data_IF_694995006129
#
_entry.id   IF_694995006129
#
_cell.length_a   1.000
_cell.length_b   1.000
_cell.length_c   1.000
_cell.angle_alpha   90.00
_cell.angle_beta   90.00
_cell.angle_gamma   90.00
#
_symmetry.space_group_name_H-M   'P 1'
#
loop_
_entity.id
_entity.type
_entity.pdbx_description
1 polymer ?
#
# COMPACT_ATOMS: atom_id res chain seq x y z
N UNK A 1 61.51 17.33 21.14
CA UNK A 1 60.17 17.57 21.76
C UNK A 1 59.22 18.61 20.54
N UNK A 2 58.97 17.75 19.64
CA UNK A 2 57.53 17.20 19.38
C UNK A 2 56.07 17.80 19.30
N UNK A 3 55.54 17.88 18.39
CA UNK A 3 54.71 17.28 17.77
C UNK A 3 53.21 17.23 18.05
N UNK A 4 52.40 17.78 17.37
CA UNK A 4 51.64 17.11 16.19
C UNK A 4 50.46 18.46 15.86
N UNK A 5 51.34 19.26 14.44
CA UNK A 5 49.87 19.77 14.05
C UNK A 5 49.95 19.52 12.46
N UNK A 6 49.03 18.99 11.79
CA UNK A 6 48.30 19.29 10.42
C UNK A 6 48.48 18.23 9.77
N UNK A 7 47.42 16.93 9.24
CA UNK A 7 47.98 16.41 8.19
C UNK A 7 47.17 16.87 6.99
N UNK A 8 47.52 16.87 6.13
CA UNK A 8 47.41 17.15 4.68
C UNK A 8 47.04 16.04 3.90
N UNK A 9 45.70 16.58 2.63
CA UNK A 9 45.19 15.22 1.57
C UNK A 9 43.92 14.64 1.81
N UNK A 10 42.83 15.59 1.25
CA UNK A 10 42.57 15.42 0.02
C UNK A 10 42.39 14.29 -0.40
N UNK A 11 40.37 14.03 -0.61
CA UNK A 11 39.93 13.40 -1.75
C UNK A 11 38.95 13.98 -2.93
N UNK A 12 39.03 14.85 -3.61
CA UNK A 12 38.12 15.38 -4.22
C UNK A 12 37.47 14.15 -5.21
N UNK A 13 36.24 14.38 -4.70
CA UNK A 13 34.95 13.30 -5.59
C UNK A 13 34.17 14.29 -6.75
N UNK A 14 34.42 14.41 -7.84
CA UNK A 14 33.43 15.18 -8.68
C UNK A 14 32.31 14.97 -8.89
N UNK A 15 31.46 15.33 -8.22
CA UNK A 15 29.83 15.34 -8.91
C UNK A 15 30.02 16.13 -10.36
N UNK A 16 29.44 14.81 -11.19
CA UNK A 16 29.32 15.67 -12.84
C UNK A 16 28.14 16.46 -13.14
N UNK A 17 27.90 17.66 -13.23
CA UNK A 17 26.89 18.34 -13.11
C UNK A 17 25.88 18.11 -14.52
N UNK A 18 24.91 18.01 -14.27
CA UNK A 18 24.06 17.35 -15.35
C UNK A 18 23.97 18.80 -16.11
N UNK A 19 25.00 18.83 -17.24
CA UNK A 19 24.46 20.17 -18.63
C UNK A 19 23.21 19.41 -19.15
N UNK A 20 22.23 20.65 -18.52
CA UNK A 20 21.26 20.98 -19.68
C UNK A 20 21.70 21.41 -21.17
N UNK A 21 21.69 20.21 -21.91
CA UNK A 21 22.09 21.01 -23.34
C UNK A 21 20.62 21.41 -24.23
N UNK A 22 20.52 22.82 -24.27
CA UNK A 22 19.17 23.38 -24.77
C UNK A 22 18.88 22.35 -26.43
N UNK A 23 17.26 21.83 -26.27
CA UNK A 23 17.10 20.89 -27.92
C UNK A 23 17.10 22.17 -28.58
N UNK A 24 17.76 21.81 -29.74
CA UNK A 24 17.09 22.43 -31.06
C UNK A 24 16.05 22.01 -31.74
N UNK A 25 15.15 22.74 -32.18
CA UNK A 25 13.88 22.08 -33.04
C UNK A 25 15.13 21.35 -34.54
N UNK A 26 14.43 20.45 -34.40
CA UNK A 26 14.51 19.28 -35.52
C UNK A 26 13.56 18.08 -36.07
N UNK A 27 12.77 18.87 -36.54
CA UNK A 27 11.07 17.89 -37.27
C UNK A 27 11.56 16.40 -38.08
N UNK A 28 11.77 15.25 -37.43
CA UNK A 28 11.26 14.15 -37.93
C UNK A 28 10.71 13.24 -37.62
N UNK A 29 9.56 12.25 -37.92
CA UNK A 29 8.29 11.67 -37.37
C UNK A 29 8.94 10.59 -37.15
N UNK A 30 8.12 9.59 -35.95
CA UNK A 30 8.82 8.58 -35.55
C UNK A 30 8.46 7.61 -33.63
N UNK A 31 7.91 8.32 -33.52
CA UNK A 31 7.96 7.85 -31.55
C UNK A 31 7.50 7.01 -31.73
N UNK A 32 8.67 5.90 -31.76
CA UNK A 32 8.56 4.50 -30.64
C UNK A 32 8.63 5.60 -29.29
N UNK A 33 8.05 5.44 -28.29
CA UNK A 33 7.94 5.56 -26.99
C UNK A 33 8.42 4.06 -26.58
N UNK A 34 9.96 4.01 -26.33
CA UNK A 34 10.08 3.05 -25.47
C UNK A 34 10.08 3.35 -24.09
N UNK A 35 9.02 2.69 -23.84
CA UNK A 35 8.64 2.78 -22.20
C UNK A 35 9.67 2.08 -21.25
N UNK A 36 10.80 2.95 -20.90
CA UNK A 36 11.99 2.63 -19.99
C UNK A 36 11.32 2.27 -18.90
N UNK A 37 11.16 0.82 -18.50
CA UNK A 37 10.66 0.27 -17.09
C UNK A 37 11.73 -0.09 -16.75
N UNK A 38 11.49 0.53 -15.56
CA UNK A 38 12.63 0.80 -14.10
C UNK A 38 12.06 0.04 -13.44
N UNK A 39 13.48 -0.94 -13.68
CA UNK A 39 13.94 -2.07 -13.12
C UNK A 39 14.19 -1.87 -11.22
N UNK A 40 14.40 -0.45 -10.79
CA UNK A 40 14.25 -0.07 -9.58
C UNK A 40 13.37 -0.09 -8.90
N UNK A 41 12.03 -0.27 -9.62
CA UNK A 41 10.91 -0.03 -8.52
C UNK A 41 10.30 -1.01 -8.60
N UNK A 42 11.01 -2.68 -9.01
CA UNK A 42 10.58 -3.99 -7.99
C UNK A 42 11.80 -4.28 -6.58
N UNK A 43 11.03 -3.50 -6.08
CA UNK A 43 11.04 -4.12 -4.42
C UNK A 43 10.49 -5.45 -4.14
N UNK A 44 11.64 -6.18 -3.72
CA UNK A 44 11.73 -8.17 -3.72
C UNK A 44 11.21 -8.25 -2.76
N UNK A 45 10.18 -8.86 -2.91
CA UNK A 45 9.15 -9.71 -1.93
C UNK A 45 9.55 -9.64 -0.49
N UNK A 46 10.95 -10.50 -0.13
CA UNK A 46 11.34 -10.86 1.16
C UNK A 46 11.44 -9.54 1.76
N UNK A 47 12.30 -8.50 1.15
CA UNK A 47 12.75 -7.20 1.70
C UNK A 47 11.56 -6.56 2.58
N UNK A 48 10.67 -6.84 2.28
CA UNK A 48 8.65 -6.28 2.53
C UNK A 48 9.04 -7.04 3.80
N UNK A 49 8.64 -8.31 3.77
CA UNK A 49 7.94 -9.44 4.70
C UNK A 49 8.93 -8.86 6.22
N UNK A 50 10.45 -8.46 5.68
CA UNK A 50 11.48 -7.67 6.51
C UNK A 50 10.84 -6.55 7.22
N UNK A 51 10.57 -6.02 6.51
CA UNK A 51 9.97 -4.04 7.09
C UNK A 51 8.29 -4.36 7.60
N UNK A 52 7.58 -5.09 7.03
CA UNK A 52 6.37 -5.24 7.85
C UNK A 52 6.36 -6.01 9.61
N UNK A 53 7.89 -6.89 9.65
CA UNK A 53 7.81 -6.92 11.08
C UNK A 53 8.37 -6.38 12.21
N UNK A 54 9.08 -5.00 11.05
CA UNK A 54 9.25 -4.23 12.43
C UNK A 54 8.55 -2.79 12.85
N UNK A 55 7.24 -2.69 11.97
CA UNK A 55 6.45 -1.98 12.11
C UNK A 55 4.94 -2.85 12.78
N UNK A 56 5.02 -3.65 12.88
CA UNK A 56 3.82 -4.22 13.62
C UNK A 56 2.90 -4.63 12.33
N UNK A 57 3.25 -4.05 10.88
CA UNK A 57 1.67 -4.19 10.28
C UNK A 57 2.30 -4.65 8.99
N UNK A 58 1.10 -5.50 8.91
CA UNK A 58 1.15 -6.70 7.63
C UNK A 58 0.32 -6.28 7.03
N UNK A 59 0.14 -6.62 5.64
CA UNK A 59 -0.11 -6.93 4.52
C UNK A 59 -0.66 -8.35 3.94
N UNK A 60 -1.67 -9.03 4.05
CA UNK A 60 -1.75 -10.59 3.64
C UNK A 60 -2.55 -10.73 2.40
N UNK A 61 -1.71 -11.18 1.45
CA UNK A 61 -2.73 -11.70 0.33
C UNK A 61 -3.06 -13.01 0.08
N UNK A 62 -4.37 -13.32 0.29
CA UNK A 62 -5.45 -14.56 0.03
C UNK A 62 -5.92 -14.46 -1.27
N UNK A 63 -5.36 -14.33 -2.39
CA UNK A 63 -5.97 -13.73 -3.81
C UNK A 63 -6.01 -15.16 -4.75
N UNK A 64 -6.75 -15.57 -5.43
CA UNK A 64 -6.42 -16.72 -6.09
C UNK A 64 -6.69 -16.29 -7.75
N UNK A 65 -7.26 -15.42 -8.08
CA UNK A 65 -7.61 -15.19 -9.64
C UNK A 65 -6.35 -13.96 -9.94
N UNK A 66 -6.14 -13.43 -11.17
CA UNK A 66 -5.27 -13.00 -11.97
C UNK A 66 -5.88 -11.41 -11.71
N UNK A 67 -7.31 -11.34 -11.40
CA UNK A 67 -7.96 -9.96 -11.51
C UNK A 67 -8.12 -9.99 -9.85
N UNK A 68 -7.67 -11.03 -9.00
CA UNK A 68 -7.77 -10.75 -7.44
C UNK A 68 -6.42 -10.34 -7.40
N UNK A 69 -5.29 -10.71 -7.82
CA UNK A 69 -4.04 -10.41 -7.91
C UNK A 69 -3.88 -9.04 -8.05
N UNK A 70 -4.32 -8.53 -9.35
CA UNK A 70 -4.16 -7.20 -9.71
C UNK A 70 -4.82 -6.28 -8.85
N UNK A 71 -6.10 -6.60 -8.46
CA UNK A 71 -6.59 -5.81 -7.18
C UNK A 71 -5.74 -5.85 -5.76
N UNK A 72 -5.09 -6.40 -5.63
CA UNK A 72 -4.37 -6.78 -4.41
C UNK A 72 -3.43 -5.75 -4.81
N UNK A 73 -2.63 -5.58 -5.72
CA UNK A 73 -1.58 -4.94 -6.08
C UNK A 73 -2.11 -3.21 -6.41
N UNK A 74 -3.15 -3.14 -6.64
CA UNK A 74 -3.60 -1.83 -6.35
C UNK A 74 -3.77 -1.40 -5.00
N UNK A 75 -4.14 -2.06 -4.31
CA UNK A 75 -4.29 -1.63 -2.91
C UNK A 75 -3.13 -1.65 -2.05
N UNK A 76 -1.95 -2.56 -2.66
CA UNK A 76 -0.59 -2.21 -1.99
C UNK A 76 0.09 -1.18 -2.21
N UNK A 77 -0.09 -0.53 -3.45
CA UNK A 77 0.52 0.91 -4.18
C UNK A 77 -0.59 1.61 -3.23
N UNK A 78 -1.57 1.25 -3.12
CA UNK A 78 -2.16 3.06 -2.33
C UNK A 78 -1.87 2.58 -0.69
N UNK A 79 -1.31 1.58 -0.21
CA UNK A 79 -0.90 1.10 0.91
C UNK A 79 0.39 1.74 1.42
N UNK A 80 1.01 1.61 0.65
CA UNK A 80 2.24 2.08 0.78
C UNK A 80 2.63 3.89 0.80
N UNK A 81 1.73 4.58 -0.38
CA UNK A 81 1.25 5.60 -0.44
C UNK A 81 0.93 6.25 1.48
N UNK A 82 -0.17 5.26 2.01
CA UNK A 82 -1.22 6.20 2.63
C UNK A 82 -0.01 5.70 4.66
N UNK A 83 0.76 4.71 4.37
CA UNK A 83 2.10 4.65 5.56
C UNK A 83 2.94 5.48 5.55
N UNK A 84 3.42 6.29 3.98
CA UNK A 84 4.56 7.42 3.65
C UNK A 84 4.33 8.73 3.93
N UNK A 85 3.02 8.74 3.75
CA UNK A 85 2.33 9.92 3.98
C UNK A 85 1.77 10.30 4.86
N UNK A 86 2.29 11.10 6.13
CA UNK A 86 1.80 12.10 7.30
C UNK A 86 0.46 12.87 7.17
N UNK A 87 0.27 13.57 6.09
CA UNK A 87 -0.92 13.87 5.79
C UNK A 87 -2.26 13.36 6.01
N UNK A 88 -2.23 11.68 5.39
CA UNK A 88 -3.43 11.37 5.24
C UNK A 88 -3.23 10.40 6.58
N UNK A 89 -2.24 10.00 7.17
CA UNK A 89 -2.75 9.15 8.65
C UNK A 89 -1.40 9.68 9.46
N UNK A 90 -1.64 10.08 10.64
CA UNK A 90 -0.77 10.10 11.73
C UNK A 90 -0.41 9.05 12.51
N UNK A 91 1.33 8.53 12.16
CA UNK A 91 2.01 7.53 12.59
C UNK A 91 1.10 7.02 14.34
N UNK A 92 0.75 7.33 14.76
CA UNK A 92 -0.20 7.17 15.76
C UNK A 92 -1.48 6.40 15.58
N UNK A 93 -1.91 6.83 14.53
CA UNK A 93 -3.19 5.99 14.68
C UNK A 93 -2.83 4.25 14.44
N UNK A 94 -1.88 3.97 13.76
CA UNK A 94 -1.73 2.35 13.73
C UNK A 94 -1.76 1.70 15.00
N UNK A 95 -0.96 2.65 16.17
CA UNK A 95 -0.88 1.78 17.60
C UNK A 95 -2.16 2.60 18.34
N UNK A 96 -2.93 3.27 17.83
CA UNK A 96 -4.54 3.21 18.52
C UNK A 96 -5.48 1.92 17.76
N UNK A 97 -4.81 0.69 17.09
CA UNK A 97 -5.69 0.04 16.85
C UNK A 97 -5.06 -0.93 17.31
N UNK A 98 -3.74 -1.68 17.86
CA UNK A 98 -3.70 -2.43 18.59
C UNK A 98 -1.97 -2.87 18.27
N UNK A 99 -1.43 -4.05 19.02
CA UNK A 99 0.42 -3.81 18.77
C UNK A 99 0.44 -4.55 17.54
N UNK A 100 -0.32 -4.97 17.09
CA UNK A 100 -0.09 -5.59 15.28
C UNK A 100 -1.64 -5.42 14.57
N UNK A 101 -1.30 -4.50 13.17
CA UNK A 101 -2.56 -4.55 12.53
C UNK A 101 -2.35 -5.30 11.67
N UNK A 102 -2.93 -5.82 11.25
CA UNK A 102 -3.31 -6.99 9.73
C UNK A 102 -4.15 -6.71 9.06
N UNK A 103 -3.70 -6.25 7.73
CA UNK A 103 -5.26 -6.08 6.65
C UNK A 103 -5.10 -7.55 6.02
N UNK A 104 -6.06 -8.11 6.10
CA UNK A 104 -6.23 -9.46 4.53
C UNK A 104 -7.15 -9.08 3.71
N UNK A 105 -6.40 -9.08 2.38
CA UNK A 105 -7.33 -9.11 0.98
C UNK A 105 -7.61 -10.60 0.33
N UNK A 106 -8.78 -11.40 1.09
CA UNK A 106 -9.50 -11.93 0.77
C UNK A 106 -10.02 -12.40 -0.61
N UNK A 107 -9.81 -13.40 -1.42
CA UNK A 107 -10.33 -13.31 -3.33
C UNK A 107 -11.43 -14.52 -2.60
N UNK A 108 -13.16 -14.84 -2.74
CA UNK A 108 -13.62 -15.54 -3.02
C UNK A 108 -14.44 -15.95 -4.52
N UNK A 109 -14.04 -17.15 -5.39
CA UNK A 109 -14.23 -17.80 -6.42
C UNK A 109 -15.66 -17.63 -6.34
N UNK A 110 -16.93 -17.19 -7.23
CA UNK A 110 -18.61 -17.55 -6.98
C UNK A 110 -18.24 -18.67 -8.19
N UNK A 111 -18.83 -20.08 -7.68
CA UNK A 111 -19.08 -21.34 -7.70
C UNK A 111 -20.12 -21.12 -9.11
N UNK A 112 -19.96 -21.38 -10.49
CA UNK A 112 -20.62 -21.31 -11.48
C UNK A 112 -20.22 -20.39 -12.66
N UNK A 113 -19.72 -19.21 -12.36
CA UNK A 113 -19.30 -18.24 -12.87
C UNK A 113 -19.24 -18.60 -14.59
N UNK A 114 -20.42 -18.05 -14.92
CA UNK A 114 -19.98 -17.92 -16.85
C UNK A 114 -20.07 -16.57 -16.54
N UNK A 115 -18.45 -15.76 -16.27
CA UNK A 115 -17.88 -14.62 -16.48
C UNK A 115 -17.21 -14.85 -15.24
N UNK A 116 -15.93 -14.41 -15.71
CA UNK A 116 -14.58 -13.73 -14.69
C UNK A 116 -14.74 -12.94 -13.33
N UNK A 117 -16.12 -12.89 -12.55
CA UNK A 117 -16.31 -12.11 -11.32
C UNK A 117 -15.82 -13.00 -10.75
N UNK A 118 -15.39 -12.24 -9.47
CA UNK A 118 -14.79 -12.84 -7.75
C UNK A 118 -14.95 -12.08 -7.23
N UNK A 119 -15.58 -12.21 -5.91
CA UNK A 119 -16.22 -11.58 -4.46
C UNK A 119 -14.45 -11.29 -3.97
N UNK A 120 -13.86 -9.93 -3.96
CA UNK A 120 -12.91 -9.73 -2.94
C UNK A 120 -13.19 -9.24 -1.64
N UNK A 121 -12.58 -9.28 -0.28
CA UNK A 121 -13.10 -8.43 0.69
C UNK A 121 -11.79 -8.41 1.56
N UNK A 122 -11.61 -7.28 2.13
CA UNK A 122 -10.65 -6.65 2.77
C UNK A 122 -11.05 -6.49 4.30
N UNK A 123 -10.34 -6.88 5.24
CA UNK A 123 -10.38 -7.31 6.59
C UNK A 123 -9.32 -6.74 7.37
N UNK A 124 -9.36 -6.02 8.55
CA UNK A 124 -8.78 -5.52 9.64
C UNK A 124 -8.78 -6.43 10.77
N UNK A 125 -7.95 -6.96 11.24
CA UNK A 125 -7.90 -7.60 12.46
C UNK A 125 -8.80 -8.66 12.22
N UNK A 126 -9.63 -9.34 11.83
CA UNK A 126 -10.81 -10.36 11.55
C UNK A 126 -11.83 -8.87 11.06
N UNK A 127 -11.88 -7.89 11.44
CA UNK A 127 -13.34 -6.96 10.92
C UNK A 127 -13.13 -6.70 9.57
N UNK A 128 -14.51 -7.40 8.87
CA UNK A 128 -14.92 -7.06 7.68
C UNK A 128 -14.67 -5.58 7.33
N UNK A 129 -14.44 -4.82 6.44
CA UNK A 129 -14.34 -3.46 6.09
C UNK A 129 -14.62 -3.24 4.96
N UNK A 130 -14.61 -3.98 3.98
CA UNK A 130 -15.00 -4.01 2.47
C UNK A 130 -15.24 -5.61 2.00
N UNK A 131 -16.14 -5.52 0.89
CA UNK A 131 -16.87 -6.00 0.01
C UNK A 131 -17.55 -6.31 -0.69
N UNK A 132 -16.69 -6.50 -2.20
CA UNK A 132 -17.38 -6.32 -3.62
C UNK A 132 -17.14 -7.55 -4.43
N UNK A 133 -17.95 -7.08 -5.11
CA UNK A 133 -17.81 -8.32 -6.73
C UNK A 133 -16.79 -7.64 -7.67
N UNK A 134 -15.75 -8.25 -8.04
CA UNK A 134 -14.92 -7.43 -8.81
C UNK A 134 -15.24 -7.57 -10.40
N UNK A 135 -15.02 -6.84 -10.50
CA UNK A 135 -15.03 -6.59 -12.43
C UNK A 135 -14.18 -7.15 -13.06
N UNK A 136 -14.03 -7.53 -13.90
CA UNK A 136 -12.42 -8.21 -15.20
C UNK A 136 -12.50 -7.28 -15.65
N UNK A 137 -12.36 -5.89 -15.33
CA UNK A 137 -11.85 -4.44 -16.41
C UNK A 137 -10.91 -3.88 -15.52
N UNK A 138 -9.48 -4.04 -16.51
CA UNK A 138 -8.50 -3.28 -15.70
C UNK A 138 -9.06 -1.79 -15.15
N UNK A 139 -9.46 -0.58 -15.45
CA UNK A 139 -9.31 0.69 -14.67
C UNK A 139 -10.86 0.62 -14.04
N UNK A 140 -11.86 -0.65 -13.75
CA UNK A 140 -12.45 -1.02 -12.84
C UNK A 140 -12.28 -1.70 -11.77
N UNK A 141 -10.99 -2.16 -11.93
CA UNK A 141 -9.94 -2.84 -10.70
C UNK A 141 -9.33 -1.89 -10.20
N UNK A 142 -8.82 -1.49 -10.61
CA UNK A 142 -7.74 0.32 -10.08
C UNK A 142 -8.86 0.99 -9.09
N UNK A 143 -10.17 1.36 -9.88
CA UNK A 143 -10.92 2.35 -9.23
C UNK A 143 -11.71 1.55 -8.20
N UNK A 144 -11.58 0.38 -8.05
CA UNK A 144 -12.32 -0.70 -6.92
C UNK A 144 -11.13 -0.59 -5.56
N UNK A 145 -10.11 -1.26 -6.25
CA UNK A 145 -8.73 -0.86 -5.09
C UNK A 145 -9.12 0.50 -4.36
N UNK A 146 -8.68 1.26 -4.94
CA UNK A 146 -8.57 2.90 -4.41
C UNK A 146 -9.96 3.09 -3.58
N UNK A 147 -11.32 2.79 -4.15
CA UNK A 147 -12.19 2.70 -2.92
C UNK A 147 -12.27 1.76 -1.88
N UNK A 148 -11.30 0.31 -1.87
CA UNK A 148 -11.29 -0.01 -0.39
C UNK A 148 -9.73 0.37 0.28
N UNK A 149 -9.04 0.94 -0.40
CA UNK A 149 -8.37 1.58 0.20
C UNK A 149 -8.51 2.98 1.30
N UNK A 150 -9.52 3.67 0.59
CA UNK A 150 -10.13 4.71 1.40
C UNK A 150 -10.61 4.29 2.14
N UNK A 151 -11.79 3.17 2.59
CA UNK A 151 -12.10 2.45 3.17
C UNK A 151 -11.22 2.08 4.33
N UNK A 152 -10.33 1.72 4.43
CA UNK A 152 -9.60 1.15 4.94
C UNK A 152 -8.61 2.35 5.88
N UNK A 153 -8.90 3.25 4.67
CA UNK A 153 -7.74 4.91 5.10
C UNK A 153 -8.98 5.27 6.27
N UNK A 154 -10.08 5.34 6.51
CA UNK A 154 -11.00 5.81 6.64
C UNK A 154 -11.07 5.01 8.41
N UNK A 155 -11.27 3.60 7.90
CA UNK A 155 -11.33 2.84 9.57
C UNK A 155 -10.02 2.93 10.32
N UNK A 156 -9.10 3.40 10.00
CA UNK A 156 -7.90 3.74 10.80
C UNK A 156 -7.84 5.18 11.51
N UNK A 157 -8.51 5.77 10.37
CA UNK A 157 -8.79 7.28 11.30
C UNK A 157 -9.96 7.56 12.41
N UNK A 158 -10.47 6.38 12.02
CA UNK A 158 -11.82 6.51 13.11
C UNK A 158 -11.91 5.21 13.67
N UNK A 159 -10.67 4.73 13.88
CA UNK A 159 -10.83 3.29 14.92
C UNK A 159 -11.68 3.44 16.18
N UNK A 160 -11.41 4.36 16.65
CA UNK A 160 -11.96 4.66 18.42
C UNK A 160 -13.29 4.62 18.66
N UNK A 161 -13.78 5.41 17.12
CA UNK A 161 -15.27 5.47 17.29
C UNK A 161 -16.20 4.11 16.85
N UNK A 162 -15.37 3.23 15.58
CA UNK A 162 -15.84 1.94 15.32
C UNK A 162 -15.84 0.59 16.53
N UNK A 163 -14.42 1.33 17.21
CA UNK A 163 -14.38 0.60 18.71
C UNK A 163 -15.70 0.91 19.42
N UNK A 164 -16.06 2.21 19.97
CA UNK A 164 -17.28 2.48 20.81
C UNK A 164 -18.55 1.90 20.04
N UNK A 165 -18.76 1.47 19.26
CA UNK A 165 -19.65 1.12 18.54
C UNK A 165 -20.11 -0.23 18.69
N UNK A 166 -18.61 -0.89 18.40
CA UNK A 166 -19.18 -2.54 18.55
C UNK A 166 -19.09 -3.10 20.11
N UNK A 167 -18.28 -2.00 20.94
CA UNK A 167 -18.52 -2.24 22.68
C UNK A 167 -19.61 -1.76 22.68
N UNK A 168 -20.89 -0.82 22.27
CA UNK A 168 -22.11 -0.38 22.71
C UNK A 168 -23.25 -1.39 22.35
N UNK A 169 -23.23 -2.40 21.54
CA UNK A 169 -24.60 -3.19 21.15
C UNK A 169 -24.23 -4.30 22.30
N UNK A 170 -22.75 -4.75 22.71
CA UNK A 170 -22.32 -6.11 23.58
C UNK A 170 -22.97 -5.82 25.00
N UNK A 171 -22.79 -4.85 25.71
CA UNK A 171 -23.00 -4.14 26.24
C UNK A 171 -24.91 -3.46 26.37
N UNK A 172 -25.68 -3.87 25.82
CA UNK A 172 -27.11 -3.80 25.57
C UNK A 172 -27.65 -5.39 25.74
N UNK A 173 -26.69 -6.22 26.88
CA UNK A 173 -27.31 -7.41 27.61
C UNK A 173 -28.01 -7.05 28.31
N UNK A 174 -29.65 -7.01 28.06
CA UNK A 174 -30.33 -6.60 29.30
C UNK A 174 -30.51 -7.68 30.23
N UNK A 175 -29.95 -7.10 31.11
CA UNK A 175 -30.18 -7.64 32.80
C UNK A 175 -31.32 -8.05 33.61
N UNK A 176 -32.25 -9.00 32.64
CA UNK A 176 -33.78 -8.86 33.31
C UNK A 176 -33.31 -10.52 34.30
N UNK A 177 -33.23 -10.17 35.17
CA UNK A 177 -33.35 -11.80 36.36
C UNK A 177 -34.64 -11.18 37.04
#
# INVERSE_FOLDING_TARGET
>A
MDSKRKILQAILMSLPGVLIAGVSWGQDGGSLVEEYFDESLIVPMEQNISLEGATGIFLLDETRTKNGRDFYEYVYQQWLTIQSDTNLISPSAFSDIGEELTVTIDEQPVPGGIGTSTIVSLTVNDVMIYQQFLQPRLGVVEEMAGNAADMLTQYIQNFQEFQKQLGSDDQKGNGIY
#
